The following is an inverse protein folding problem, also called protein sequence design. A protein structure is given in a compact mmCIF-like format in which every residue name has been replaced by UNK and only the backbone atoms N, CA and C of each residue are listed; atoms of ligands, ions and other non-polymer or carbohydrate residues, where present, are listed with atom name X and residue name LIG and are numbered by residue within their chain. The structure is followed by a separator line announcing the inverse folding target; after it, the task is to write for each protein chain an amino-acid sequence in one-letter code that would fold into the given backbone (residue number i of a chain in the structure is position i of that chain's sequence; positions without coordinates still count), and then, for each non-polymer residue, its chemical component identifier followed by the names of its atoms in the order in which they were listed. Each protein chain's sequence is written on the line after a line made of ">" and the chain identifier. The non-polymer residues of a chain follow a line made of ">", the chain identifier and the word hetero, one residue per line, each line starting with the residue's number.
data_IF_710794106737
#
_entry.id   IF_710794106737
#
_cell.length_a   1.000
_cell.length_b   1.000
_cell.length_c   1.000
_cell.angle_alpha   90.00
_cell.angle_beta   90.00
_cell.angle_gamma   90.00
#
_symmetry.space_group_name_H-M   'P 1'
#
loop_
_entity.id
_entity.type
_entity.pdbx_description
1 polymer ?
#
# COMPACT_ATOMS: atom_id res chain seq x y z
N UNK A 1 -5.06 -8.85 2.50
CA UNK A 1 -4.47 -8.67 3.54
C UNK A 1 -4.50 -7.26 3.45
N UNK A 2 -5.80 -6.16 4.26
CA UNK A 2 -5.17 -5.01 4.55
C UNK A 2 -3.98 -4.05 5.62
N UNK A 3 -3.24 -3.68 5.28
CA UNK A 3 -2.15 -2.50 6.16
C UNK A 3 -2.60 -1.54 6.26
N UNK A 4 -3.26 -1.27 7.47
CA UNK A 4 -3.37 0.49 7.80
C UNK A 4 -2.31 0.91 7.42
N UNK A 5 -2.81 2.61 7.77
CA UNK A 5 -1.96 3.72 8.07
C UNK A 5 -2.14 4.21 9.41
N UNK A 6 -1.56 5.30 9.84
CA UNK A 6 -1.02 5.80 10.73
C UNK A 6 -2.47 6.03 11.70
N UNK A 7 -2.92 5.28 12.13
CA UNK A 7 -4.11 5.73 12.89
C UNK A 7 -4.34 4.79 14.66
N UNK A 8 -5.63 5.01 15.48
CA UNK A 8 -4.93 4.84 16.66
C UNK A 8 -5.25 2.91 16.51
N UNK A 9 -6.36 2.47 15.74
CA UNK A 9 -7.20 1.08 15.75
C UNK A 9 -7.35 0.99 14.51
N UNK A 10 -8.04 -0.02 14.06
CA UNK A 10 -8.56 -1.10 12.88
C UNK A 10 -10.16 -0.51 12.87
N UNK A 11 -10.45 -0.09 14.26
CA UNK A 11 -12.23 0.33 14.69
C UNK A 11 -12.35 1.31 13.84
N UNK A 12 -11.64 2.54 13.50
CA UNK A 12 -11.79 3.42 12.61
C UNK A 12 -11.26 2.81 11.01
N UNK A 13 -10.77 1.42 10.73
CA UNK A 13 -10.24 1.64 9.42
C UNK A 13 -11.85 0.26 8.61
N UNK A 14 -12.34 -0.24 9.57
CA UNK A 14 -12.98 -1.23 9.58
C UNK A 14 -14.04 -0.75 8.16
N UNK A 15 -14.46 0.51 8.24
CA UNK A 15 -15.50 1.25 7.47
C UNK A 15 -14.88 0.97 5.89
N UNK A 16 -13.45 0.75 5.97
CA UNK A 16 -12.79 0.50 3.95
C UNK A 16 -13.10 -0.90 4.21
N UNK A 17 -13.23 -1.78 4.70
CA UNK A 17 -13.39 -3.19 4.23
C UNK A 17 -14.66 -3.24 3.17
N UNK A 18 -15.66 -2.32 3.14
CA UNK A 18 -16.73 -2.58 1.91
C UNK A 18 -16.16 -2.06 0.58
N UNK A 19 -15.52 -1.27 0.75
CA UNK A 19 -14.48 -1.21 -0.97
C UNK A 19 -13.70 -2.51 -1.33
N UNK A 20 -13.62 -3.63 -0.46
CA UNK A 20 -13.02 -4.97 -1.29
C UNK A 20 -14.52 -6.24 -0.78
N UNK A 21 -15.06 -6.09 0.28
CA UNK A 21 -16.45 -6.83 0.59
C UNK A 21 -17.03 -6.90 -0.80
N UNK A 22 -17.62 -5.52 -1.76
CA UNK A 22 -18.62 -5.22 -2.58
C UNK A 22 -18.61 -6.49 -3.61
N UNK A 23 -16.75 -6.65 -3.58
CA UNK A 23 -16.46 -7.50 -4.97
C UNK A 23 -15.88 -8.83 -4.13
N UNK A 24 -16.77 -9.42 -3.23
CA UNK A 24 -16.12 -10.87 -2.79
C UNK A 24 -15.24 -10.97 -2.45
N UNK A 25 -14.49 -9.91 -1.87
CA UNK A 25 -12.75 -10.19 -1.37
C UNK A 25 -13.14 -10.16 0.57
N UNK A 26 -12.65 -11.35 0.81
CA UNK A 26 -12.74 -11.11 2.56
C UNK A 26 -11.40 -10.37 2.93
N UNK A 27 -11.59 -9.58 3.71
CA UNK A 27 -10.42 -8.40 4.29
C UNK A 27 -10.14 -9.13 5.28
N UNK A 28 -8.95 -9.01 5.58
CA UNK A 28 -8.04 -9.26 7.31
C UNK A 28 -7.55 -8.03 7.45
N UNK A 29 -7.48 -7.22 8.56
CA UNK A 29 -7.08 -5.94 8.99
C UNK A 29 -6.19 -6.66 10.39
N UNK A 30 -5.41 -5.62 10.30
CA UNK A 30 -4.02 -6.14 11.31
C UNK A 30 -3.68 -4.84 12.28
N UNK A 31 -4.06 -4.92 13.51
CA UNK A 31 -3.80 -3.34 14.30
C UNK A 31 -2.20 -4.12 14.89
N UNK A 32 -1.22 -3.17 14.57
CA UNK A 32 0.49 -3.04 14.47
C UNK A 32 0.21 -2.86 16.17
N UNK A 33 1.03 -4.03 16.67
CA UNK A 33 1.59 -4.10 18.17
C UNK A 33 2.07 -2.31 18.57
N UNK A 34 1.18 -2.45 19.80
CA UNK A 34 0.59 -0.73 20.40
C UNK A 34 -0.19 -0.24 19.76
N UNK A 35 -1.08 -0.47 18.87
CA UNK A 35 -2.14 -0.03 18.22
C UNK A 35 -3.46 -0.23 18.46
N UNK A 36 -4.41 0.12 18.50
CA UNK A 36 -5.88 -0.70 19.29
C UNK A 36 -5.61 -1.79 20.38
N UNK A 37 -6.17 -3.08 20.43
CA UNK A 37 -6.00 -3.57 21.07
C UNK A 37 -4.76 -4.85 21.18
N UNK A 38 -3.65 -4.04 20.35
CA UNK A 38 -2.43 -4.98 20.34
C UNK A 38 -1.59 -4.63 21.28
N UNK A 39 -1.01 -5.77 22.16
CA UNK A 39 0.22 -5.16 22.85
C UNK A 39 1.19 -5.23 22.15
N UNK A 40 2.42 -4.77 23.40
CA UNK A 40 3.89 -5.12 22.80
C UNK A 40 5.07 -3.82 22.18
N UNK A 41 5.86 -4.12 22.25
CA UNK A 41 6.85 -2.48 22.27
C UNK A 41 6.68 -2.59 21.13
N UNK A 42 6.32 -1.83 20.33
CA UNK A 42 6.38 -1.20 18.90
C UNK A 42 7.93 -0.96 18.68
N UNK A 43 8.45 -1.90 17.47
CA UNK A 43 9.48 -1.76 16.37
C UNK A 43 9.29 -1.78 15.44
N UNK A 44 9.52 -1.75 14.12
CA UNK A 44 10.00 -2.02 12.71
C UNK A 44 10.38 -3.72 12.67
N UNK A 45 11.45 -3.92 13.05
CA UNK A 45 11.46 -5.15 13.11
C UNK A 45 10.38 -6.75 13.62
N UNK A 46 10.02 -5.70 14.69
CA UNK A 46 8.94 -6.57 15.24
C UNK A 46 7.58 -6.60 14.59
N UNK A 47 7.21 -5.56 14.36
CA UNK A 47 6.10 -5.36 13.54
C UNK A 47 6.03 -6.06 11.82
N UNK A 48 7.05 -6.06 11.34
CA UNK A 48 7.21 -7.01 9.91
C UNK A 48 7.66 -8.26 10.09
N UNK A 49 7.41 -9.02 11.60
CA UNK A 49 7.58 -9.99 11.85
C UNK A 49 6.22 -10.93 12.46
N UNK A 50 5.35 -10.16 12.72
CA UNK A 50 3.95 -9.85 13.16
C UNK A 50 3.54 -10.20 11.77
N UNK A 51 3.90 -9.16 10.56
CA UNK A 51 2.78 -9.23 9.58
C UNK A 51 3.70 -10.46 8.76
N UNK A 52 4.62 -11.15 8.74
CA UNK A 52 4.88 -12.03 8.44
C UNK A 52 4.02 -13.60 8.79
N UNK A 53 4.02 -13.14 10.06
CA UNK A 53 3.44 -14.39 10.61
C UNK A 53 2.02 -14.72 9.72
N UNK A 54 1.53 -13.37 10.16
CA UNK A 54 -0.11 -13.28 10.11
C UNK A 54 -0.14 -13.76 8.54
N UNK A 55 0.68 -13.46 7.63
CA UNK A 55 1.06 -13.65 6.33
C UNK A 55 1.17 -15.38 5.96
N UNK A 56 1.67 -15.85 7.05
CA UNK A 56 1.81 -17.41 7.14
C UNK A 56 0.53 -18.01 7.44
N UNK A 57 -0.07 -17.71 8.18
CA UNK A 57 -1.26 -18.39 8.63
C UNK A 57 -2.12 -18.18 7.79
N UNK A 58 -2.03 -16.70 6.65
CA UNK A 58 -3.24 -17.26 5.67
C UNK A 58 -3.23 -18.00 4.62
N UNK A 59 -1.24 -18.30 4.79
CA UNK A 59 -1.07 -19.31 3.75
C UNK A 59 -1.36 -21.01 4.16
N UNK A 60 -1.57 -21.25 5.22
CA UNK A 60 -2.34 -22.21 5.90
C UNK A 60 -3.90 -22.48 5.37
N UNK A 61 -4.33 -21.42 4.60
CA UNK A 61 -6.00 -21.99 4.67
C UNK A 61 -6.23 -21.14 3.35
N UNK A 62 -5.24 -20.49 2.62
CA UNK A 62 -5.45 -19.89 1.50
C UNK A 62 -4.16 -20.07 0.67
N UNK A 63 -4.61 -20.16 -1.23
CA UNK A 63 -3.52 -20.77 -2.10
C UNK A 63 -3.25 -19.19 -2.39
N UNK A 64 -1.32 -18.66 -1.81
CA UNK A 64 -0.81 -17.16 -2.44
C UNK A 64 -1.35 -16.75 -3.23
N UNK A 65 -1.79 -16.99 -4.48
CA UNK A 65 -2.22 -16.71 -5.74
C UNK A 65 -3.81 -15.99 -5.53
N UNK A 66 -4.68 -16.02 -3.98
CA UNK A 66 -5.52 -15.57 -3.93
C UNK A 66 -4.96 -14.14 -3.37
N UNK A 67 -3.95 -14.51 -2.56
CA UNK A 67 -3.91 -13.34 -1.14
C UNK A 67 -3.28 -12.24 -2.28
N UNK A 68 -4.25 -11.08 -2.40
CA UNK A 68 -4.02 -9.91 -2.07
C UNK A 68 -3.35 -8.95 -0.85
N UNK A 69 -2.38 -8.42 -1.29
CA UNK A 69 -1.97 -7.34 0.00
C UNK A 69 -1.88 -5.82 -0.59
N UNK A 70 -2.77 -5.14 0.70
CA UNK A 70 -3.12 -4.03 0.37
C UNK A 70 -2.47 -3.35 1.22
N UNK A 71 -2.18 -2.00 0.84
CA UNK A 71 -1.51 -1.09 1.69
C UNK A 71 -1.19 0.41 1.88
N UNK A 72 -1.84 1.07 2.87
CA UNK A 72 -2.35 2.14 2.50
C UNK A 72 -1.41 3.45 3.69
N UNK A 73 -0.79 4.19 3.39
CA UNK A 73 -0.17 5.26 3.78
C UNK A 73 1.02 4.49 4.82
N UNK A 74 1.10 4.73 6.09
CA UNK A 74 1.89 4.12 6.40
C UNK A 74 2.18 2.22 6.48
N UNK A 75 0.98 1.89 5.85
CA UNK A 75 0.73 0.51 5.45
C UNK A 75 1.63 0.45 3.95
N UNK A 76 1.72 1.27 3.49
CA UNK A 76 2.02 0.86 2.31
C UNK A 76 3.77 0.54 2.18
N UNK A 77 4.36 0.66 3.20
CA UNK A 77 6.12 0.38 3.37
C UNK A 77 6.00 -1.19 4.06
N UNK A 78 4.74 -1.54 5.12
CA UNK A 78 5.11 -3.07 5.52
C UNK A 78 4.62 -3.50 4.80
N UNK A 79 3.86 -3.15 3.69
CA UNK A 79 2.82 -3.87 2.54
C UNK A 79 4.42 -4.63 1.29
N UNK A 80 4.86 -2.96 1.03
CA UNK A 80 6.14 -3.53 -0.17
C UNK A 80 6.98 -4.47 0.89
N UNK A 81 7.61 -4.40 2.01
CA UNK A 81 8.13 -5.15 3.20
C UNK A 81 7.54 -6.73 2.44
N UNK A 82 6.54 -6.76 2.85
CA UNK A 82 5.48 -8.32 2.74
C UNK A 82 5.80 -8.73 1.61
N UNK A 83 5.50 -8.50 0.02
CA UNK A 83 5.65 -8.74 -0.68
C UNK A 83 6.69 -9.12 -1.10
N UNK A 84 8.16 -8.16 -1.29
CA UNK A 84 8.94 -8.70 -0.90
C UNK A 84 9.44 -10.08 -1.16
N UNK A 85 8.88 -10.42 -0.03
CA UNK A 85 9.50 -11.71 0.55
C UNK A 85 8.62 -13.09 0.70
N UNK A 86 7.70 -12.56 0.10
CA UNK A 86 6.46 -13.55 -0.73
C UNK A 86 5.73 -13.25 -2.04
N UNK A 87 5.04 -14.18 -2.47
CA UNK A 87 4.26 -14.02 -3.89
C UNK A 87 2.93 -14.12 -4.40
N UNK A 88 2.38 -13.08 -3.19
CA UNK A 88 1.07 -12.79 -3.43
C UNK A 88 0.56 -12.37 -4.80
N UNK A 89 -0.85 -12.80 -4.98
CA UNK A 89 -1.51 -12.32 -6.24
C UNK A 89 -1.27 -10.98 -6.68
N UNK A 90 -1.06 -9.90 -6.13
CA UNK A 90 -1.04 -8.22 -6.20
C UNK A 90 -0.91 -7.80 -5.12
N UNK A 91 0.03 -6.94 -5.42
CA UNK A 91 0.36 -5.60 -4.18
C UNK A 91 -0.27 -4.69 -4.66
N UNK A 92 -1.17 -3.49 -4.08
CA UNK A 92 -1.33 -2.42 -3.77
C UNK A 92 -1.02 -1.72 -3.13
N UNK A 93 -0.98 -0.30 -3.48
CA UNK A 93 -0.24 1.09 -2.95
C UNK A 93 -1.08 1.92 -2.87
N UNK A 94 -1.73 2.43 -1.44
CA UNK A 94 -2.72 4.14 -1.77
C UNK A 94 -1.79 4.58 -1.00
N UNK A 95 -1.61 5.60 -1.37
CA UNK A 95 -1.07 7.05 -1.26
C UNK A 95 0.81 6.76 -0.62
N UNK A 96 1.65 5.69 -1.42
CA UNK A 96 2.63 5.16 -0.93
C UNK A 96 3.67 6.67 -0.40
N UNK A 97 4.64 6.02 0.32
CA UNK A 97 5.94 6.71 0.29
C UNK A 97 6.72 6.36 -0.47
N UNK A 98 7.83 7.19 -0.49
CA UNK A 98 9.47 6.90 -1.20
C UNK A 98 9.86 6.51 0.39
N UNK A 99 10.43 6.97 1.20
CA UNK A 99 10.74 6.52 2.57
C UNK A 99 9.96 7.13 3.67
N UNK A 100 9.72 6.26 4.66
CA UNK A 100 9.01 7.21 5.46
C UNK A 100 10.12 7.86 6.57
N UNK A 101 11.24 8.07 6.48
CA UNK A 101 12.38 8.92 6.90
C UNK A 101 12.42 10.33 6.05
N UNK A 102 12.31 10.14 4.94
CA UNK A 102 11.82 11.22 3.74
C UNK A 102 10.71 12.21 3.64
N UNK A 103 9.36 11.45 4.42
CA UNK A 103 8.70 11.94 4.70
C UNK A 103 8.74 13.04 6.32
N UNK A 104 8.88 12.31 7.38
CA UNK A 104 9.37 12.70 8.20
C UNK A 104 10.22 13.82 8.55
N UNK A 105 11.16 13.66 7.34
CA UNK A 105 12.35 15.23 7.39
C UNK A 105 11.58 15.82 6.83
N UNK A 106 10.75 15.96 5.96
CA UNK A 106 9.97 17.24 5.60
C UNK A 106 9.22 17.85 6.49
N UNK A 107 8.62 16.94 7.46
CA UNK A 107 7.21 17.78 8.33
C UNK A 107 7.67 18.23 9.86
N UNK A 108 8.74 17.16 9.99
CA UNK A 108 9.43 17.17 11.09
C UNK A 108 10.44 17.31 11.30
N UNK A 109 10.92 18.64 11.03
CA UNK A 109 12.69 18.97 10.19
C UNK A 109 13.64 19.21 11.98
N UNK A 110 12.72 19.52 12.85
CA UNK A 110 13.38 19.57 14.23
C UNK A 110 13.33 18.13 15.39
N UNK A 111 12.92 17.26 14.60
CA UNK A 111 12.35 15.94 15.17
C UNK A 111 14.26 15.42 15.35
N UNK A 112 14.31 14.87 16.90
CA UNK A 112 15.83 14.44 16.76
C UNK A 112 16.06 13.09 15.86
N UNK A 113 17.04 12.80 15.10
CA UNK A 113 17.02 12.02 14.00
C UNK A 113 17.47 10.85 14.48
N UNK A 114 17.52 10.21 15.60
CA UNK A 114 17.75 9.15 16.03
C UNK A 114 15.98 8.79 16.21
N UNK A 115 14.81 9.64 16.19
CA UNK A 115 13.63 9.23 16.53
C UNK A 115 13.14 8.44 14.27
N UNK A 116 13.70 9.16 14.14
CA UNK A 116 13.64 9.00 12.37
C UNK A 116 14.11 8.28 11.80
N UNK A 117 15.46 7.80 12.61
CA UNK A 117 16.05 6.19 12.03
C UNK A 117 15.70 5.49 12.57
N UNK A 118 14.41 5.37 13.73
CA UNK A 118 14.14 4.07 14.04
C UNK A 118 12.92 3.42 12.97
N UNK A 119 12.84 4.22 12.39
CA UNK A 119 11.62 3.71 11.37
C UNK A 119 11.91 4.03 9.85
N UNK A 120 13.20 3.63 9.13
CA UNK A 120 13.64 4.42 7.58
C UNK A 120 11.81 3.88 6.53
N UNK A 121 11.35 3.32 6.60
CA UNK A 121 10.78 2.12 6.22
C UNK A 121 11.32 2.55 4.66
N UNK A 122 12.38 1.76 3.57
CA UNK A 122 12.37 2.47 2.59
C UNK A 122 11.58 1.67 1.41
N UNK A 123 10.37 2.07 1.26
CA UNK A 123 9.49 1.50 0.17
C UNK A 123 10.11 0.99 -0.74
N UNK A 124 10.97 2.02 -1.46
CA UNK A 124 11.57 2.18 -2.84
C UNK A 124 12.69 0.99 -2.97
N UNK A 125 13.35 0.68 -1.75
CA UNK A 125 14.45 -0.34 -1.53
C UNK A 125 13.71 -2.02 -1.84
N UNK A 126 12.08 -1.90 -1.24
CA UNK A 126 11.81 -3.63 -0.72
C UNK A 126 10.74 -3.53 -2.54
N UNK A 127 10.35 -2.43 -3.43
CA UNK A 127 9.71 -2.85 -4.45
C UNK A 127 10.78 -3.62 -5.58
N UNK A 128 12.22 -3.23 -5.83
CA UNK A 128 13.23 -4.03 -6.25
C UNK A 128 12.70 -5.32 -6.27
N UNK A 129 12.36 -6.35 -5.14
CA UNK A 129 12.03 -7.41 -5.14
C UNK A 129 10.90 -8.01 -5.15
N UNK A 130 9.85 -7.03 -5.01
CA UNK A 130 8.37 -7.62 -5.46
C UNK A 130 8.25 -8.48 -6.88
N UNK A 131 7.64 -9.37 -6.88
CA UNK A 131 7.63 -10.18 -8.27
C UNK A 131 6.20 -10.26 -8.66
N UNK A 132 5.21 -9.82 -7.94
CA UNK A 132 3.71 -9.58 -8.39
C UNK A 132 3.31 -8.44 -9.07
N UNK A 133 2.50 -8.25 -9.76
CA UNK A 133 1.96 -7.23 -10.32
C UNK A 133 2.03 -5.79 -9.13
N UNK A 134 2.20 -4.73 -9.32
CA UNK A 134 2.38 -3.63 -8.43
C UNK A 134 1.03 -2.63 -9.16
N UNK A 135 0.41 -2.58 -7.90
CA UNK A 135 -0.93 -0.80 -8.61
C UNK A 135 -0.30 0.25 -7.76
N UNK A 136 -0.27 1.44 -7.61
CA UNK A 136 -0.12 2.44 -6.89
C UNK A 136 -1.09 3.38 -7.44
N UNK A 137 -2.17 3.59 -5.98
CA UNK A 137 -3.23 4.69 -6.27
C UNK A 137 -2.56 5.58 -5.25
N UNK A 138 -3.43 7.20 -6.23
CA UNK A 138 -2.64 8.06 -5.18
C UNK A 138 -3.03 9.22 -6.17
N UNK A 139 -3.35 10.50 -5.38
CA UNK A 139 -4.14 11.32 -5.52
C UNK A 139 -3.05 12.84 -5.84
N UNK A 140 -3.61 13.58 -6.76
CA UNK A 140 -2.86 14.70 -7.35
C UNK A 140 -2.33 15.84 -6.12
N UNK A 141 -2.95 15.93 -5.22
CA UNK A 141 -3.48 17.37 -3.87
C UNK A 141 -3.27 16.49 -2.72
N UNK A 142 -2.09 15.66 -2.79
CA UNK A 142 -1.73 14.97 -1.69
C UNK A 142 -0.46 15.93 -0.84
N UNK A 143 -1.14 16.86 -0.05
CA UNK A 143 -0.08 17.43 0.81
C UNK A 143 0.77 16.78 1.55
N UNK A 144 0.40 15.49 1.99
CA UNK A 144 1.23 14.52 3.39
C UNK A 144 2.16 14.37 2.28
N UNK A 145 2.33 13.63 1.12
CA UNK A 145 2.79 11.96 0.84
C UNK A 145 3.21 12.78 -0.72
N UNK A 146 3.67 13.69 -1.18
CA UNK A 146 3.55 14.51 -2.77
C UNK A 146 3.31 13.26 -4.16
N UNK A 147 2.34 13.47 -4.52
CA UNK A 147 2.15 12.85 -6.04
C UNK A 147 3.43 12.22 -6.43
N UNK A 148 4.57 13.17 -6.81
CA UNK A 148 6.25 12.48 -7.30
C UNK A 148 6.76 11.21 -6.64
N UNK A 149 6.17 11.35 -5.29
CA UNK A 149 6.91 9.56 -5.05
C UNK A 149 6.73 9.23 -5.55
N UNK A 150 4.99 8.77 -6.11
CA UNK A 150 4.67 7.61 -6.82
C UNK A 150 4.90 7.12 -8.35
N UNK A 151 4.89 8.68 -8.82
CA UNK A 151 5.77 8.86 -10.06
C UNK A 151 7.09 8.12 -9.97
N UNK A 152 7.98 8.39 -9.28
CA UNK A 152 9.28 7.56 -8.61
C UNK A 152 9.28 6.39 -8.39
N UNK A 153 8.03 5.26 -7.85
CA UNK A 153 8.04 4.31 -7.15
C UNK A 153 7.67 3.22 -8.03
N UNK A 154 6.99 3.77 -9.63
CA UNK A 154 6.22 3.67 -10.59
C UNK A 154 7.25 2.99 -11.65
N UNK A 155 8.49 3.81 -11.46
CA UNK A 155 9.38 3.72 -12.51
C UNK A 155 10.31 2.33 -11.90
N UNK A 156 10.27 1.77 -10.77
CA UNK A 156 11.23 1.24 -10.13
C UNK A 156 11.42 -0.44 -10.67
N UNK A 157 10.05 -0.76 -11.45
CA UNK A 157 9.39 -1.88 -11.64
C UNK A 157 8.63 -1.65 -12.91
N UNK A 158 9.24 -0.71 -14.04
CA UNK A 158 7.95 -0.35 -14.58
C UNK A 158 7.20 -1.61 -15.71
N UNK A 159 7.92 -2.58 -15.64
CA UNK A 159 6.47 -3.59 -16.18
C UNK A 159 5.84 -4.24 -15.44
N UNK A 160 6.22 -3.80 -14.20
CA UNK A 160 5.43 -4.54 -13.19
C UNK A 160 4.45 -3.49 -12.52
N UNK A 161 4.71 -2.73 -12.59
CA UNK A 161 3.67 -1.46 -11.90
C UNK A 161 2.55 -0.44 -12.83
N UNK A 162 1.79 -0.58 -12.59
CA UNK A 162 0.81 0.60 -12.85
C UNK A 162 0.39 1.89 -11.62
N UNK A 163 0.81 3.22 -12.82
CA UNK A 163 0.41 3.94 -11.57
C UNK A 163 -1.37 4.73 -12.15
N UNK A 164 -2.25 4.81 -11.10
CA UNK A 164 -3.59 5.25 -11.03
C UNK A 164 -3.61 6.65 -10.17
N UNK A 165 -3.95 7.43 -11.18
CA UNK A 165 -4.29 8.96 -10.23
C UNK A 165 -5.26 9.32 -10.51
N UNK A 166 -5.88 10.20 -8.71
CA UNK A 166 -7.07 10.71 -8.71
C UNK A 166 -6.79 11.82 -8.51
N UNK A 167 -7.27 12.73 -9.92
CA UNK A 167 -7.05 13.76 -9.78
C UNK A 167 -7.90 14.83 -8.67
N UNK A 168 -7.39 15.72 -7.91
CA UNK A 168 -8.02 16.57 -6.84
C UNK A 168 -8.15 15.71 -5.63
N UNK A 169 -7.49 14.33 -5.66
CA UNK A 169 -7.33 13.53 -4.81
C UNK A 169 -6.19 13.94 -3.55
N UNK A 170 -6.84 13.86 -2.39
CA UNK A 170 -5.49 14.38 -1.14
C UNK A 170 -5.56 13.21 -0.06
N UNK A 171 -4.35 13.13 0.19
CA UNK A 171 -4.64 11.78 1.59
C UNK A 171 -4.92 11.04 2.19
N UNK A 172 -6.84 11.86 2.54
CA UNK A 172 -6.97 11.24 3.48
C UNK A 172 -8.64 10.98 2.14
N UNK A 173 -8.73 11.35 1.40
CA UNK A 173 -10.22 11.51 1.07
C UNK A 173 -9.97 10.67 -0.60
N UNK A 174 -9.29 10.00 -0.65
CA UNK A 174 -9.40 9.38 -2.19
C UNK A 174 -10.50 8.52 -2.44
N UNK A 175 -10.61 7.71 -1.40
CA UNK A 175 -12.38 6.84 -1.39
C UNK A 175 -13.49 8.11 -1.39
N UNK A 176 -13.73 9.14 -1.23
CA UNK A 176 -14.64 10.17 -1.65
C UNK A 176 -14.63 10.16 -3.25
N UNK A 177 -13.86 9.50 -3.93
CA UNK A 177 -13.75 10.12 -5.57
C UNK A 177 -14.34 8.74 -6.29
N UNK A 178 -15.51 9.03 -7.28
CA UNK A 178 -15.79 8.02 -7.86
C UNK A 178 -14.97 6.93 -9.00
N UNK A 179 -13.79 8.14 -9.36
CA UNK A 179 -12.81 7.55 -9.52
C UNK A 179 -11.50 6.45 -9.57
N UNK A 180 -11.38 6.83 -7.78
CA UNK A 180 -10.71 6.07 -7.25
C UNK A 180 -11.55 4.41 -6.89
N UNK A 181 -12.82 4.45 -6.96
CA UNK A 181 -13.84 3.01 -6.38
C UNK A 181 -13.71 2.42 -7.69
N UNK A 182 -13.66 3.11 -9.40
CA UNK A 182 -13.42 2.30 -10.19
C UNK A 182 -12.02 1.68 -10.72
N UNK A 183 -10.89 2.37 -10.76
CA UNK A 183 -9.62 2.23 -10.62
C UNK A 183 -9.57 0.60 -9.67
N UNK A 184 -10.22 0.48 -8.60
CA UNK A 184 -9.72 -0.23 -7.50
C UNK A 184 -10.72 -1.45 -7.79
N UNK A 185 -11.84 -1.17 -8.16
CA UNK A 185 -12.74 -2.48 -9.05
C UNK A 185 -12.32 -3.07 -9.90
N UNK A 186 -10.92 -2.19 -10.80
CA UNK A 186 -10.37 -3.12 -12.27
C UNK A 186 -8.87 -3.67 -11.78
N UNK A 187 -8.65 -3.10 -10.43
CA UNK A 187 -7.50 -3.61 -10.09
C UNK A 187 -8.00 -5.25 -9.27
N UNK A 188 -8.88 -5.24 -8.99
CA UNK A 188 -9.31 -6.16 -7.92
C UNK A 188 -9.95 -7.52 -8.88
N UNK A 189 -10.85 -7.27 -10.04
CA UNK A 189 -11.48 -7.98 -10.51
C UNK A 189 -10.44 -8.53 -12.35
N UNK A 190 -9.16 -7.81 -12.79
CA UNK A 190 -8.41 -8.18 -13.50
C UNK A 190 -8.42 -9.31 -13.19
N UNK A 191 -7.40 -10.15 -14.11
CA UNK A 191 -6.91 -11.25 -14.34
C UNK A 191 -5.50 -10.70 -14.98
N UNK A 192 -4.47 -10.39 -13.60
CA UNK A 192 -3.38 -9.92 -14.20
C UNK A 192 -2.84 -11.53 -14.38
N UNK A 193 -2.82 -11.66 -16.05
CA UNK A 193 -2.48 -12.91 -16.30
C UNK A 193 -0.95 -12.60 -16.01
N UNK A 194 0.09 -13.97 -15.68
CA UNK A 194 1.54 -14.09 -15.58
C UNK A 194 2.45 -13.52 -16.73
N UNK A 195 1.18 -12.91 -17.63
CA UNK A 195 1.61 -13.64 -19.54
C UNK A 195 2.34 -11.98 -19.55
N UNK A 196 3.76 -11.80 -20.27
CA UNK A 196 3.99 -10.79 -21.07
C UNK A 196 4.23 -9.23 -21.51
N UNK A 197 4.65 -9.11 -20.28
CA UNK A 197 4.86 -7.55 -20.19
C UNK A 197 5.98 -7.13 -21.25
N UNK A 198 5.71 -7.24 -22.38
CA UNK A 198 6.25 -7.23 -23.31
C UNK A 198 5.59 -6.30 -24.17
N UNK A 199 5.51 -4.52 -23.64
CA UNK A 199 5.51 -3.53 -24.74
C UNK A 199 4.10 -3.02 -24.05
N UNK A 200 3.92 -2.72 -22.94
CA UNK A 200 3.21 -1.84 -22.15
C UNK A 200 3.44 -0.74 -22.03
N UNK A 201 3.48 0.43 -22.69
CA UNK A 201 3.54 2.26 -22.35
C UNK A 201 2.79 2.56 -21.35
N UNK A 202 3.33 3.11 -20.36
CA UNK A 202 2.42 3.98 -19.63
C UNK A 202 1.06 4.48 -19.75
N UNK A 203 -0.03 3.57 -19.52
CA UNK A 203 -1.09 3.49 -19.05
C UNK A 203 -1.37 5.24 -18.02
N UNK A 204 -1.45 6.40 -18.22
CA UNK A 204 -1.82 7.26 -17.19
C UNK A 204 -3.60 7.07 -17.61
N UNK A 205 -4.01 6.22 -16.58
CA UNK A 205 -5.88 6.68 -17.19
C UNK A 205 -6.18 8.22 -16.15
N UNK A 206 -6.45 9.21 -16.88
CA UNK A 206 -7.12 10.46 -16.18
C UNK A 206 -8.64 10.24 -16.65
N UNK A 207 -9.29 10.18 -15.24
CA UNK A 207 -10.57 10.49 -15.43
C UNK A 207 -10.66 12.34 -14.87
N UNK A 208 -11.24 12.57 -16.66
CA UNK A 208 -11.63 14.04 -16.23
C UNK A 208 -13.24 14.02 -15.09
N UNK A 209 -13.54 15.04 -14.62
CA UNK A 209 -14.37 15.74 -14.01
C UNK A 209 -15.89 15.69 -15.02
N UNK A 210 -16.72 15.22 -14.50
CA UNK A 210 -18.26 15.37 -14.90
C UNK A 210 -18.76 16.18 -13.70
#
# INVERSE_FOLDING_TARGET
>A
LYLKGNSKSIKGWGKFAVDFTRHNFDVIMVDYRGFGKSTGRRSQKAIKNDLQYVYNKMRERIDEKHIIIYGRSLGSGFAAKLASMNNPAKLILDAPYYSLKKVTARYMPFMPFSIIMKYPLPTYKWLKYVNCPIHIIHGTDDKLIPYKTSVKLSQIKPKRTRLYTVIGGGHKNLNNFESYHKMLHEILISKDEKQNLEGSSYQVVHSSKK
#
